data_IF_481189930809
#
_entry.id   IF_481189930809
#
_cell.length_a   1.000
_cell.length_b   1.000
_cell.length_c   1.000
_cell.angle_alpha   90.00
_cell.angle_beta   90.00
_cell.angle_gamma   90.00
#
_symmetry.space_group_name_H-M   'P 1'
#
loop_
_entity.id
_entity.type
_entity.pdbx_description
1 polymer ?
#
# COMPACT_ATOMS: atom_id res chain seq x y z
N UNK A 1 -21.50 -17.99 -10.23
CA UNK A 1 -21.00 -16.54 -10.81
C UNK A 1 -19.92 -16.29 -10.40
N UNK A 2 -18.40 -15.83 -10.46
CA UNK A 2 -17.41 -15.78 -9.62
C UNK A 2 -17.79 -14.00 -9.68
N UNK A 3 -18.05 -13.45 -8.12
CA UNK A 3 -17.99 -11.97 -8.36
C UNK A 3 -16.67 -11.56 -8.36
N UNK A 4 -16.52 -10.21 -9.08
CA UNK A 4 -15.60 -9.90 -9.71
C UNK A 4 -15.07 -9.33 -7.99
N UNK A 5 -14.02 -9.73 -8.03
CA UNK A 5 -13.22 -9.51 -6.95
C UNK A 5 -12.93 -7.57 -7.32
N UNK A 6 -13.05 -6.86 -6.03
CA UNK A 6 -13.49 -5.34 -6.36
C UNK A 6 -11.58 -5.17 -5.42
N UNK A 7 -11.16 -4.04 -7.00
CA UNK A 7 -9.61 -4.08 -6.15
C UNK A 7 -9.97 -2.51 -6.33
N UNK A 8 -9.35 -1.79 -4.91
CA UNK A 8 -8.56 -0.53 -5.15
C UNK A 8 -7.42 -0.35 -5.72
N UNK A 9 -6.44 0.40 -5.96
CA UNK A 9 -5.37 0.62 -6.22
C UNK A 9 -4.62 1.90 -5.59
N UNK A 10 -3.49 1.77 -4.87
CA UNK A 10 -2.36 2.69 -4.41
C UNK A 10 -1.61 2.53 -4.70
N UNK A 11 -1.51 3.69 -5.72
CA UNK A 11 0.00 4.07 -6.26
C UNK A 11 1.42 4.29 -5.22
N UNK A 12 2.33 4.13 -5.07
CA UNK A 12 3.24 4.09 -4.15
C UNK A 12 4.66 4.34 -5.17
N UNK A 13 4.91 5.54 -5.15
CA UNK A 13 6.10 6.66 -5.70
C UNK A 13 7.24 6.62 -5.03
N UNK A 14 8.41 6.27 -5.49
CA UNK A 14 9.99 6.21 -4.42
C UNK A 14 10.63 6.63 -5.62
N UNK A 15 11.20 8.29 -4.74
CA UNK A 15 11.88 9.19 -6.42
C UNK A 15 12.69 9.80 -5.48
N UNK A 16 14.17 10.38 -5.98
CA UNK A 16 15.16 11.31 -6.02
C UNK A 16 15.16 12.24 -6.14
N UNK A 17 15.38 13.29 -5.90
CA UNK A 17 15.20 14.62 -6.79
C UNK A 17 16.58 14.80 -7.37
N UNK A 18 17.78 14.38 -6.74
CA UNK A 18 19.09 14.85 -6.57
C UNK A 18 20.02 13.63 -6.28
N UNK A 19 21.01 13.16 -6.96
CA UNK A 19 21.99 12.14 -6.67
C UNK A 19 22.04 11.92 -4.88
N UNK A 20 22.57 13.19 -4.58
CA UNK A 20 22.50 13.23 -2.96
C UNK A 20 21.85 13.37 -2.33
N UNK A 21 20.28 13.10 -2.43
CA UNK A 21 19.52 13.92 -1.69
C UNK A 21 18.58 12.49 -1.36
N UNK A 22 18.27 12.53 -0.03
CA UNK A 22 17.46 11.34 0.61
C UNK A 22 15.84 10.95 -0.42
N UNK A 23 15.99 9.63 -0.90
CA UNK A 23 14.48 8.76 -1.48
C UNK A 23 13.66 9.57 -0.54
N UNK A 24 12.56 10.35 -1.44
CA UNK A 24 11.23 10.84 -0.80
C UNK A 24 10.39 9.91 -1.41
N UNK A 25 9.32 9.13 -0.76
CA UNK A 25 8.44 8.40 -1.18
C UNK A 25 6.83 9.07 -0.57
N UNK A 26 6.19 8.92 -1.95
CA UNK A 26 4.72 9.65 -1.90
C UNK A 26 3.50 8.39 -2.23
N UNK A 27 2.57 8.81 -1.60
CA UNK A 27 1.35 7.21 -2.27
C UNK A 27 0.09 8.51 -3.34
N UNK A 28 -0.53 7.27 -4.11
CA UNK A 28 -2.21 7.97 -4.69
C UNK A 28 -2.85 7.10 -4.56
N UNK A 29 -4.13 7.35 -4.38
CA UNK A 29 -4.49 8.45 -3.20
C UNK A 29 -3.52 8.38 -2.07
N UNK A 30 -3.32 9.46 -1.03
CA UNK A 30 -3.64 9.52 -0.05
C UNK A 30 -4.25 9.10 1.04
N UNK A 31 -5.56 9.47 0.73
CA UNK A 31 -6.87 9.26 1.25
C UNK A 31 -7.36 7.93 0.32
N UNK A 32 -7.60 6.61 0.66
CA UNK A 32 -8.11 5.67 -0.06
C UNK A 32 -9.80 5.62 0.16
N UNK A 33 -10.44 6.18 -0.16
CA UNK A 33 -11.86 6.41 0.28
C UNK A 33 -12.56 5.49 -0.61
N UNK A 34 -12.98 4.11 0.18
CA UNK A 34 -14.02 2.42 -0.29
C UNK A 34 -15.21 2.69 -0.34
N UNK A 35 -15.77 3.94 0.50
CA UNK A 35 -17.44 4.32 0.42
C UNK A 35 -17.93 4.53 -1.66
N UNK A 36 -17.17 4.71 -2.57
CA UNK A 36 -17.33 4.53 -3.50
C UNK A 36 -17.48 2.62 -4.43
N UNK A 37 -17.13 1.91 -3.34
CA UNK A 37 -17.09 0.60 -3.68
C UNK A 37 -18.27 -0.24 -2.96
N UNK A 38 -19.06 -1.07 -3.62
CA UNK A 38 -20.00 -2.03 -3.39
C UNK A 38 -19.62 -2.34 -1.85
N UNK A 39 -20.28 -2.46 -1.19
CA UNK A 39 -20.70 -3.05 0.26
C UNK A 39 -19.99 -4.50 -0.02
N UNK A 40 -18.72 -5.05 0.41
CA UNK A 40 -18.39 -6.01 0.50
C UNK A 40 -16.46 -6.02 1.09
N UNK A 41 -15.81 -7.19 1.19
CA UNK A 41 -14.22 -7.18 1.07
C UNK A 41 -13.93 -6.28 -0.26
N UNK A 42 -12.90 -5.47 0.26
CA UNK A 42 -12.30 -5.05 -1.18
C UNK A 42 -10.60 -5.53 -1.15
N UNK A 43 -10.08 -5.62 -2.10
CA UNK A 43 -8.69 -6.17 -1.80
C UNK A 43 -8.20 -4.44 -2.79
N UNK A 44 -6.51 -4.15 -1.92
CA UNK A 44 -6.13 -3.05 -1.91
C UNK A 44 -4.59 -3.69 -2.49
N UNK A 45 -4.69 -3.53 -3.45
CA UNK A 45 -2.83 -3.51 -4.26
C UNK A 45 -2.42 -2.40 -3.99
N UNK A 46 -1.19 -2.16 -3.73
CA UNK A 46 0.09 -0.94 -3.59
C UNK A 46 1.03 -1.97 -5.01
N UNK A 47 1.44 -0.22 -5.60
CA UNK A 47 1.86 -1.11 -6.53
C UNK A 47 3.08 0.25 -6.97
N UNK A 48 4.17 -0.17 -6.58
CA UNK A 48 5.73 0.74 -6.69
C UNK A 48 6.23 1.13 -8.01
N UNK A 49 5.92 2.66 -8.10
CA UNK A 49 6.46 3.07 -9.34
C UNK A 49 7.38 3.67 -8.37
N UNK A 50 8.95 3.85 -9.75
CA UNK A 50 9.70 4.83 -9.46
C UNK A 50 10.15 5.40 -10.53
N UNK A 51 11.25 6.65 -9.81
CA UNK A 51 11.53 7.81 -10.69
C UNK A 51 12.41 8.49 -10.41
N UNK A 52 14.01 7.89 -11.29
CA UNK A 52 15.18 8.94 -10.91
C UNK A 52 15.84 7.47 -9.67
N UNK A 53 15.38 6.52 -9.40
CA UNK A 53 15.78 5.92 -8.35
C UNK A 53 15.40 4.20 -8.86
N UNK A 54 16.23 3.58 -8.39
CA UNK A 54 16.66 1.95 -9.10
C UNK A 54 16.76 1.24 -7.74
N UNK A 55 14.98 0.42 -7.53
CA UNK A 55 15.35 -0.95 -6.38
C UNK A 55 16.43 -1.65 -6.56
N UNK A 56 16.91 -2.24 -5.92
CA UNK A 56 17.68 -3.47 -5.90
C UNK A 56 17.07 -5.11 -6.56
N UNK A 57 17.45 -5.40 -7.59
CA UNK A 57 16.39 -6.44 -8.15
C UNK A 57 15.91 -7.42 -7.32
N UNK A 58 16.59 -7.58 -6.29
CA UNK A 58 16.19 -8.55 -5.02
C UNK A 58 15.85 -8.31 -3.44
N UNK A 59 15.34 -6.87 -3.81
CA UNK A 59 15.15 -6.34 -2.37
C UNK A 59 13.64 -6.05 -2.57
N UNK A 60 12.90 -6.50 -1.70
CA UNK A 60 11.67 -6.59 -0.33
C UNK A 60 11.09 -4.76 -0.70
N UNK A 61 10.53 -4.51 -1.70
CA UNK A 61 10.05 -3.02 -1.94
C UNK A 61 9.18 -2.75 -0.54
N UNK A 62 8.18 -3.15 -0.91
CA UNK A 62 7.21 -2.66 -0.18
C UNK A 62 7.04 -3.81 1.29
N UNK A 63 6.70 -3.29 2.65
CA UNK A 63 5.88 -3.63 3.88
C UNK A 63 5.21 -3.13 4.32
N UNK A 64 3.74 -3.46 3.99
CA UNK A 64 2.62 -3.38 4.87
C UNK A 64 2.37 -4.02 6.29
N UNK A 65 2.24 -2.43 7.08
CA UNK A 65 1.81 -2.77 8.84
C UNK A 65 0.84 -2.28 8.66
N UNK A 66 -0.22 -2.75 9.87
CA UNK A 66 -1.33 -1.89 10.25
C UNK A 66 -1.36 -2.30 11.67
N UNK A 67 -1.42 -1.59 13.09
CA UNK A 67 -2.00 -1.81 14.17
C UNK A 67 -3.36 -1.88 14.36
N UNK A 68 -3.63 -3.17 14.47
CA UNK A 68 -4.87 -3.85 14.21
C UNK A 68 -5.54 -4.67 13.38
N UNK A 69 -4.42 -4.93 12.63
CA UNK A 69 -4.16 -5.83 10.95
C UNK A 69 -4.80 -7.01 11.34
N UNK A 70 -4.78 -7.95 12.12
CA UNK A 70 -5.60 -9.12 12.51
C UNK A 70 -7.36 -9.61 12.19
N UNK A 71 -7.61 -9.01 12.40
CA UNK A 71 -9.11 -8.87 12.21
C UNK A 71 -9.86 -7.71 11.65
N UNK A 72 -8.92 -6.60 10.95
CA UNK A 72 -9.54 -6.01 9.75
C UNK A 72 -8.80 -6.27 8.21
N UNK A 73 -8.14 -6.93 8.32
CA UNK A 73 -6.81 -6.93 7.19
C UNK A 73 -7.00 -8.69 7.04
N UNK A 74 -6.70 -8.85 5.84
CA UNK A 74 -5.85 -10.53 5.86
C UNK A 74 -4.62 -10.43 5.60
N UNK A 75 -3.92 -11.76 5.31
CA UNK A 75 -2.31 -11.75 5.25
C UNK A 75 -2.06 -11.04 3.78
N UNK A 76 -0.93 -10.07 3.94
CA UNK A 76 -0.40 -9.64 2.95
C UNK A 76 0.21 -10.73 2.04
N UNK A 77 0.09 -10.76 0.69
CA UNK A 77 0.49 -11.08 -0.80
C UNK A 77 1.35 -10.58 -0.81
N UNK A 78 2.69 -10.81 -1.32
CA UNK A 78 3.59 -10.09 -2.41
C UNK A 78 4.22 -10.42 -3.46
N UNK A 79 3.76 -9.74 -4.95
CA UNK A 79 4.17 -9.96 -6.02
C UNK A 79 5.57 -9.32 -6.49
N UNK A 80 5.71 -9.86 -7.94
CA UNK A 80 6.83 -8.73 -9.19
C UNK A 80 7.70 -8.46 -7.82
N UNK A 81 8.21 -9.70 -7.73
CA UNK A 81 9.63 -9.26 -6.31
C UNK A 81 9.31 -8.14 -5.10
N UNK A 82 8.35 -8.21 -5.03
CA UNK A 82 7.65 -7.35 -3.39
C UNK A 82 7.54 -6.12 -4.16
N UNK A 83 7.48 -5.27 -5.77
CA UNK A 83 6.87 -4.01 -5.77
C UNK A 83 5.41 -4.20 -5.93
N UNK A 84 4.70 -5.36 -5.54
CA UNK A 84 3.63 -5.31 -6.10
C UNK A 84 2.84 -6.17 -4.32
N UNK A 85 2.01 -5.32 -3.35
CA UNK A 85 1.72 -5.44 -2.06
C UNK A 85 0.05 -6.06 -2.47
N UNK A 86 -0.73 -6.95 -2.30
CA UNK A 86 -2.21 -6.87 -1.99
C UNK A 86 -2.59 -7.22 -0.70
N UNK A 87 -3.41 -6.83 0.02
CA UNK A 87 -4.39 -6.74 1.05
C UNK A 87 -5.56 -7.15 0.94
N UNK A 88 -6.14 -7.50 1.50
CA UNK A 88 -7.68 -8.02 1.60
C UNK A 88 -8.44 -7.05 2.86
N UNK A 89 -8.93 -6.38 2.60
CA UNK A 89 -9.95 -5.64 3.73
C UNK A 89 -10.59 -6.24 3.96
N UNK A 90 -11.40 -6.99 4.75
CA UNK A 90 -12.47 -7.85 5.12
C UNK A 90 -13.26 -6.95 6.48
N UNK A 91 -13.02 -5.77 6.73
CA UNK A 91 -13.88 -5.13 7.10
C UNK A 91 -15.13 -4.11 6.36
N UNK A 92 -16.40 -4.75 5.98
CA UNK A 92 -17.24 -4.45 5.37
C UNK A 92 -18.05 -3.37 6.00
N UNK A 93 -17.88 -3.61 7.30
CA UNK A 93 -18.88 -2.33 7.81
C UNK A 93 -18.62 -1.65 9.16
N UNK A 94 -16.89 -1.27 9.21
CA UNK A 94 -16.46 -0.84 10.60
C UNK A 94 -15.91 0.55 9.90
N UNK A 95 -15.46 1.64 10.88
CA UNK A 95 -15.05 2.77 10.60
C UNK A 95 -13.67 3.09 9.85
N UNK A 96 -13.22 4.19 9.71
CA UNK A 96 -11.95 4.40 9.00
C UNK A 96 -10.71 3.21 9.89
N UNK A 97 -9.95 3.55 9.25
CA UNK A 97 -8.45 2.50 9.80
C UNK A 97 -7.43 2.87 9.03
N UNK A 98 -6.36 3.45 9.85
CA UNK A 98 -5.02 4.22 9.70
C UNK A 98 -4.18 2.98 9.69
N UNK A 99 -3.97 2.95 8.45
CA UNK A 99 -2.49 1.55 8.37
C UNK A 99 -0.84 2.31 7.87
N UNK A 100 -0.15 1.59 8.11
CA UNK A 100 1.23 2.05 7.25
C UNK A 100 2.01 1.57 5.97
N UNK A 101 2.42 1.81 5.23
CA UNK A 101 2.85 1.13 4.27
C UNK A 101 4.19 1.64 3.78
N UNK A 102 5.74 1.09 4.68
CA UNK A 102 6.62 1.09 4.46
C UNK A 102 7.33 0.49 3.00
N UNK A 103 8.25 1.44 2.58
CA UNK A 103 8.85 0.91 1.35
C UNK A 103 10.46 0.73 2.08
N UNK A 104 11.08 -0.38 1.51
CA UNK A 104 12.57 -0.47 2.08
C UNK A 104 13.09 -1.09 0.86
N UNK A 105 14.36 -0.34 0.62
CA UNK A 105 15.63 -0.84 0.38
C UNK A 105 16.57 -1.76 0.98
N UNK A 106 16.22 -2.89 0.99
CA UNK A 106 17.50 -3.60 2.30
C UNK A 106 18.48 -3.56 1.80
N UNK A 107 19.37 -3.08 0.03
CA UNK A 107 20.27 -3.43 -0.40
C UNK A 107 21.04 -1.66 0.01
N UNK A 108 20.21 -1.03 0.08
CA UNK A 108 20.62 0.62 0.38
C UNK A 108 20.43 0.92 1.46
N UNK A 109 19.78 0.41 2.78
CA UNK A 109 19.31 0.82 4.43
C UNK A 109 18.25 1.63 4.17
N UNK A 110 17.40 2.03 3.27
CA UNK A 110 16.41 2.81 3.04
C UNK A 110 15.06 2.29 3.61
N UNK A 111 14.59 3.30 4.24
CA UNK A 111 13.05 2.83 4.57
C UNK A 111 12.41 3.61 4.56
N UNK A 112 11.32 4.16 4.08
CA UNK A 112 10.40 5.39 4.07
C UNK A 112 9.21 4.92 4.48
N UNK A 113 8.22 5.48 5.64
CA UNK A 113 6.87 5.16 6.19
C UNK A 113 6.23 6.23 5.84
N UNK A 114 5.14 5.85 5.42
CA UNK A 114 3.58 6.44 4.65
C UNK A 114 2.71 5.97 5.75
N UNK A 115 1.90 6.59 6.26
CA UNK A 115 0.19 6.64 6.74
C UNK A 115 -0.93 6.81 5.90
N UNK A 116 -0.89 6.11 4.76
CA UNK A 116 -2.48 6.40 4.48
C UNK A 116 -3.11 6.12 4.95
N UNK A 117 -4.52 6.30 4.99
CA UNK A 117 -5.81 6.32 5.26
C UNK A 117 -7.18 5.59 4.78
N UNK A 118 -7.50 4.62 5.26
CA UNK A 118 -8.54 4.19 4.76
C UNK A 118 -9.95 4.39 4.97
N UNK A 119 -10.47 5.03 4.08
CA UNK A 119 -11.75 5.52 4.85
C UNK A 119 -13.02 4.55 4.65
N UNK A 120 -13.66 3.95 5.03
CA UNK A 120 -14.60 2.95 5.08
C UNK A 120 -15.86 3.14 5.28
N UNK A 121 -16.53 4.41 6.02
CA UNK A 121 -17.68 5.32 6.28
C UNK A 121 -17.27 6.33 6.27
N UNK A 122 -18.39 7.49 5.47
CA UNK A 122 -18.92 8.85 5.56
C UNK A 122 -18.66 9.31 6.50
N UNK A 123 -18.49 10.24 7.14
CA UNK A 123 -18.18 10.90 8.71
C UNK A 123 -20.16 11.33 8.86
#
# INVERSE_FOLDING_TARGET
MSKSEQIATVHVVAYRKAADTPVQVAVTPELLDLTQFPKGPVTIQFKLDTKGYHFHPDGKAIVFTSPGSKKTFGSVKLDDKGRVATVRNKNVDGLAFAYNVTVIDESTGLAAVLDPVIQNNTP
#
